data_IF_775755981656
#
_entry.id   IF_775755981656
#
_cell.length_a   1.000
_cell.length_b   1.000
_cell.length_c   1.000
_cell.angle_alpha   90.00
_cell.angle_beta   90.00
_cell.angle_gamma   90.00
#
_symmetry.space_group_name_H-M   'P 1'
#
loop_
_entity.id
_entity.type
_entity.pdbx_description
1 polymer ?
#
# COMPACT_ATOMS: atom_id res chain seq x y z
N UNK A 1 11.97 5.55 0.79
CA UNK A 1 11.28 6.48 1.05
C UNK A 1 10.17 6.33 2.48
N UNK A 2 10.50 7.94 3.45
CA UNK A 2 10.49 7.70 4.63
C UNK A 2 8.92 8.57 4.85
N UNK A 3 8.54 8.28 5.98
CA UNK A 3 7.11 8.44 6.41
C UNK A 3 6.84 10.51 6.21
N UNK A 4 8.11 11.38 6.36
CA UNK A 4 8.20 12.50 6.35
C UNK A 4 8.41 12.70 5.03
N UNK A 5 8.28 12.08 4.09
CA UNK A 5 8.53 12.61 2.44
C UNK A 5 9.18 12.82 1.93
N UNK A 6 10.58 12.07 2.21
CA UNK A 6 11.84 11.86 1.93
C UNK A 6 12.05 10.20 1.15
N UNK A 7 12.89 10.91 0.33
CA UNK A 7 13.51 9.60 -0.32
C UNK A 7 14.81 9.47 0.06
N UNK A 8 15.66 8.45 0.18
CA UNK A 8 16.99 7.77 0.60
C UNK A 8 17.24 6.93 -0.48
N UNK A 9 18.64 6.84 -0.98
CA UNK A 9 19.82 5.64 -1.68
C UNK A 9 20.32 5.28 -0.87
N UNK A 10 20.58 3.99 -0.09
CA UNK A 10 21.21 3.33 0.33
C UNK A 10 21.90 2.38 -0.54
N UNK A 11 22.98 2.07 -0.81
CA UNK A 11 23.42 1.15 -1.52
C UNK A 11 23.64 -0.55 -0.52
N UNK A 12 23.17 -1.44 -1.02
CA UNK A 12 23.37 -2.76 -0.23
C UNK A 12 24.59 -2.91 0.15
N UNK A 13 25.68 -3.24 0.10
CA UNK A 13 26.70 -3.09 0.21
C UNK A 13 27.25 -2.65 1.71
N UNK A 14 26.10 -1.42 1.93
CA UNK A 14 26.54 -0.68 3.26
C UNK A 14 25.93 -1.43 4.37
N UNK A 15 24.93 -2.22 4.12
CA UNK A 15 23.73 -3.38 4.91
C UNK A 15 24.72 -4.33 5.20
N UNK A 16 24.94 -4.19 6.87
CA UNK A 16 25.91 -5.50 7.26
C UNK A 16 25.18 -6.72 7.36
N UNK A 17 25.90 -7.43 6.61
CA UNK A 17 25.67 -8.98 7.73
C UNK A 17 25.14 -9.13 8.46
N UNK A 18 23.79 -9.56 8.85
CA UNK A 18 23.47 -10.15 10.58
C UNK A 18 23.18 -11.35 10.29
N UNK A 19 23.33 -12.07 11.86
CA UNK A 19 22.62 -13.08 11.99
C UNK A 19 20.94 -13.11 12.44
N UNK A 20 20.25 -13.79 11.74
CA UNK A 20 18.70 -13.69 12.13
C UNK A 20 18.41 -13.92 13.78
N UNK A 21 17.52 -12.81 14.16
CA UNK A 21 17.24 -12.71 15.66
C UNK A 21 18.30 -11.69 16.03
N UNK A 22 18.96 -10.93 15.49
CA UNK A 22 19.44 -10.32 15.91
C UNK A 22 18.75 -8.67 15.71
N UNK A 23 19.62 -7.36 16.65
CA UNK A 23 18.64 -6.65 16.31
C UNK A 23 18.69 -5.13 15.35
N UNK A 24 19.65 -5.93 14.25
CA UNK A 24 19.69 -4.95 13.24
C UNK A 24 20.25 -3.59 13.47
N UNK A 25 20.71 -3.01 12.18
CA UNK A 25 21.59 -1.73 12.60
C UNK A 25 20.17 -0.71 12.29
N UNK A 26 20.95 0.15 13.21
CA UNK A 26 19.86 1.64 13.04
C UNK A 26 20.27 2.42 11.55
N UNK A 27 19.26 2.92 10.78
CA UNK A 27 19.43 3.27 9.68
C UNK A 27 20.11 4.60 9.86
N UNK A 28 19.89 5.40 11.48
CA UNK A 28 20.68 6.50 10.82
C UNK A 28 22.37 6.84 10.88
N UNK A 29 22.47 5.48 11.19
CA UNK A 29 24.08 4.91 10.93
C UNK A 29 24.20 5.01 9.82
N UNK A 30 23.64 4.58 8.67
CA UNK A 30 24.19 4.58 7.26
C UNK A 30 23.61 5.51 6.36
N UNK A 31 22.35 6.07 6.98
CA UNK A 31 21.67 6.92 5.73
C UNK A 31 22.06 8.55 6.52
N UNK A 32 22.84 9.32 5.64
CA UNK A 32 23.36 10.29 6.23
C UNK A 32 22.21 11.27 6.30
N UNK A 33 21.54 11.92 7.53
CA UNK A 33 20.31 13.03 7.79
C UNK A 33 19.01 12.55 7.82
N UNK A 34 19.31 11.01 7.88
CA UNK A 34 18.16 10.14 8.32
C UNK A 34 17.57 10.27 9.55
N UNK A 35 16.55 10.92 10.15
CA UNK A 35 16.49 11.58 11.58
C UNK A 35 15.48 10.32 12.67
N UNK A 36 14.84 9.38 12.00
CA UNK A 36 14.60 8.45 12.45
C UNK A 36 12.47 8.22 12.34
N UNK A 37 12.50 9.04 11.46
CA UNK A 37 10.98 9.42 10.86
C UNK A 37 9.79 8.37 10.32
N UNK A 38 10.70 7.34 10.46
CA UNK A 38 9.97 6.15 10.12
C UNK A 38 9.85 5.86 8.21
N UNK A 39 10.32 4.65 8.13
CA UNK A 39 10.31 4.25 6.32
C UNK A 39 8.45 4.01 6.27
N UNK A 40 8.24 4.16 5.16
CA UNK A 40 6.89 3.84 4.83
C UNK A 40 6.93 2.53 3.76
N UNK A 41 8.23 2.80 2.70
CA UNK A 41 8.14 1.96 1.76
C UNK A 41 9.82 1.85 1.32
N UNK A 42 10.32 0.33 0.81
CA UNK A 42 11.46 -0.21 0.52
C UNK A 42 11.13 -0.55 -1.35
N UNK A 43 11.99 -0.01 -1.87
CA UNK A 43 12.11 -0.05 -3.11
C UNK A 43 13.15 -0.83 -4.04
N UNK A 44 13.84 -1.82 -4.51
CA UNK A 44 14.63 -1.91 -5.04
C UNK A 44 15.61 -1.32 -5.97
N UNK A 45 16.65 -0.59 -6.48
CA UNK A 45 16.94 0.20 -7.39
C UNK A 45 16.53 -0.25 -8.90
N UNK A 46 17.08 -1.28 -8.57
CA UNK A 46 16.78 -2.35 -9.87
C UNK A 46 15.53 -3.09 -10.28
N UNK A 47 14.60 -3.13 -9.09
CA UNK A 47 12.79 -3.03 -9.48
C UNK A 47 12.43 -1.63 -9.64
N UNK A 48 13.11 -0.65 -9.83
CA UNK A 48 12.89 0.71 -10.68
C UNK A 48 12.89 1.17 -11.59
N UNK A 49 14.25 0.91 -12.46
CA UNK A 49 14.75 0.06 -13.49
C UNK A 49 14.18 -0.96 -14.69
N UNK A 50 14.24 -1.70 -13.61
CA UNK A 50 13.34 -2.76 -14.50
C UNK A 50 11.59 -2.84 -14.83
N UNK A 51 11.06 -2.18 -14.03
CA UNK A 51 9.56 -1.40 -14.01
C UNK A 51 9.87 -0.30 -15.08
N UNK A 52 10.53 0.60 -14.62
CA UNK A 52 10.46 1.69 -15.77
C UNK A 52 11.08 1.28 -17.70
N UNK A 53 11.92 0.10 -17.31
CA UNK A 53 12.23 -0.72 -19.07
C UNK A 53 11.02 -1.70 -19.10
N UNK A 54 10.28 -2.19 -18.40
CA UNK A 54 9.28 -2.84 -18.77
C UNK A 54 7.94 -1.94 -19.23
N UNK A 55 7.69 -1.23 -18.47
CA UNK A 55 7.28 -0.17 -18.74
C UNK A 55 7.10 0.58 -20.22
N UNK A 56 8.65 1.19 -20.37
CA UNK A 56 8.99 2.00 -21.51
C UNK A 56 9.20 0.92 -22.92
N UNK A 57 9.00 -0.08 -22.50
CA UNK A 57 9.44 -1.20 -23.97
C UNK A 57 7.95 -1.05 -24.42
N UNK A 58 6.82 -1.28 -23.24
CA UNK A 58 5.35 -1.85 -24.13
C UNK A 58 4.76 -0.23 -24.38
N UNK A 59 5.44 0.59 -24.24
CA UNK A 59 4.94 2.33 -24.23
C UNK A 59 3.95 2.30 -22.87
N UNK A 60 4.23 1.64 -22.01
CA UNK A 60 3.06 2.35 -21.05
C UNK A 60 3.85 2.91 -19.93
N UNK A 61 3.57 3.92 -19.23
CA UNK A 61 3.65 5.25 -18.24
C UNK A 61 3.42 4.22 -17.16
N UNK A 62 4.78 4.64 -16.38
CA UNK A 62 4.78 3.80 -14.91
C UNK A 62 4.93 5.08 -13.93
N UNK A 63 4.09 5.79 -12.46
CA UNK A 63 4.06 6.86 -11.86
C UNK A 63 4.39 6.03 -10.66
N UNK A 64 4.83 7.08 -9.44
CA UNK A 64 4.87 7.01 -8.29
C UNK A 64 3.40 7.21 -7.71
N UNK A 65 2.97 6.56 -6.98
CA UNK A 65 1.26 7.24 -6.22
C UNK A 65 1.91 7.49 -4.38
N UNK A 66 1.68 8.36 -4.09
CA UNK A 66 1.66 8.59 -2.86
C UNK A 66 0.46 8.60 -2.02
N UNK A 67 0.32 8.25 -1.19
CA UNK A 67 -0.81 8.71 0.11
C UNK A 67 -0.86 8.75 1.17
N UNK A 68 -1.18 9.83 1.80
CA UNK A 68 -1.24 10.93 2.76
C UNK A 68 -2.04 10.15 4.09
N UNK A 69 -1.47 10.03 5.47
CA UNK A 69 -2.60 9.99 6.50
C UNK A 69 -4.05 10.82 6.55
N UNK A 70 -3.78 11.81 5.93
CA UNK A 70 -4.69 12.75 5.81
C UNK A 70 -5.73 12.49 4.90
N UNK A 71 -5.37 11.81 3.87
CA UNK A 71 -5.81 11.41 2.45
C UNK A 71 -5.73 12.20 1.26
N UNK A 72 -4.38 13.07 1.39
CA UNK A 72 -4.21 13.45 0.22
C UNK A 72 -3.60 12.41 -0.47
N UNK A 73 -3.83 12.58 -2.17
CA UNK A 73 -2.97 11.49 -2.77
C UNK A 73 -2.75 12.19 -4.18
N UNK A 74 -1.40 11.92 -4.34
CA UNK A 74 -1.32 12.48 -6.15
C UNK A 74 -0.76 11.23 -6.87
N UNK A 75 0.08 11.34 -7.91
CA UNK A 75 1.19 10.58 -8.82
C UNK A 75 2.18 11.80 -8.96
N UNK A 76 3.34 11.13 -9.52
CA UNK A 76 4.26 12.01 -10.12
C UNK A 76 4.99 11.22 -11.13
N UNK A 77 5.71 11.41 -11.54
CA UNK A 77 6.47 11.19 -12.79
C UNK A 77 7.88 10.04 -11.87
N UNK A 78 8.50 9.23 -12.37
CA UNK A 78 9.22 8.44 -11.71
C UNK A 78 10.83 9.27 -11.76
N UNK A 79 11.19 9.44 -12.26
CA UNK A 79 12.12 11.02 -12.79
C UNK A 79 12.38 11.66 -11.75
N UNK A 80 11.04 12.30 -11.24
CA UNK A 80 11.23 13.32 -10.14
C UNK A 80 11.96 13.03 -8.88
N UNK A 81 12.24 11.05 -8.93
CA UNK A 81 12.96 10.55 -7.41
C UNK A 81 14.34 9.82 -8.18
N UNK A 82 14.77 9.85 -9.17
CA UNK A 82 16.28 9.39 -9.92
C UNK A 82 17.13 10.12 -9.35
N UNK A 83 17.30 11.34 -8.87
CA UNK A 83 17.87 12.11 -8.71
C UNK A 83 18.40 12.18 -7.24
N UNK A 84 18.26 11.09 -6.38
CA UNK A 84 18.63 11.34 -4.92
C UNK A 84 19.77 11.28 -4.69
N UNK A 85 20.19 12.55 -3.64
CA UNK A 85 21.47 12.82 -3.41
C UNK A 85 21.49 12.32 -1.45
N UNK A 86 22.88 12.19 -1.19
CA UNK A 86 23.56 11.58 -0.06
C UNK A 86 22.32 12.45 0.93
N UNK A 87 21.85 13.39 1.23
CA UNK A 87 20.68 14.38 2.10
C UNK A 87 19.48 13.97 1.98
N UNK A 88 19.16 12.93 1.14
CA UNK A 88 17.52 12.85 0.76
C UNK A 88 16.90 13.84 -0.05
N UNK A 89 16.00 13.33 -0.37
CA UNK A 89 15.32 14.19 -1.64
C UNK A 89 13.85 14.17 -1.10
N UNK A 90 13.38 15.82 -0.80
CA UNK A 90 11.42 15.25 -0.89
C UNK A 90 10.88 14.99 -2.19
N UNK A 91 9.92 14.32 -1.41
CA UNK A 91 9.35 13.88 -2.36
C UNK A 91 7.77 14.43 -2.57
N UNK A 92 7.20 15.12 -1.27
CA UNK A 92 5.85 15.19 -1.04
C UNK A 92 6.06 16.14 -0.01
N UNK A 93 4.99 17.57 -0.22
CA UNK A 93 5.00 18.37 1.01
C UNK A 93 4.12 18.02 1.69
N UNK A 94 4.01 18.34 3.13
CA UNK A 94 2.86 17.55 4.19
C UNK A 94 2.34 18.65 4.71
N UNK A 95 1.58 18.45 5.05
CA UNK A 95 0.82 19.28 6.20
C UNK A 95 1.16 18.84 7.52
N UNK A 96 1.34 19.79 8.84
CA UNK A 96 1.93 19.39 10.07
C UNK A 96 0.87 18.36 10.55
N UNK A 97 1.50 17.33 10.98
CA UNK A 97 1.22 16.35 11.51
C UNK A 97 0.50 15.47 11.03
N UNK A 98 1.08 15.59 9.20
CA UNK A 98 0.73 14.51 8.29
C UNK A 98 1.39 14.10 8.06
N UNK A 99 1.79 12.06 7.47
CA UNK A 99 3.02 11.59 7.31
C UNK A 99 2.62 10.66 5.67
N UNK A 100 3.10 10.56 5.18
CA UNK A 100 3.34 9.10 4.41
C UNK A 100 2.46 8.33 4.93
N UNK A 101 1.20 7.76 4.53
CA UNK A 101 0.75 6.23 4.27
C UNK A 101 1.04 5.50 3.71
N UNK A 102 1.20 5.30 2.57
CA UNK A 102 1.55 4.36 1.37
C UNK A 102 2.53 4.87 -0.04
N UNK A 103 2.81 3.89 -0.76
CA UNK A 103 3.55 4.54 -1.71
C UNK A 103 3.51 3.16 -2.92
N UNK A 104 3.04 3.41 -3.98
CA UNK A 104 3.12 2.36 -4.89
C UNK A 104 3.56 3.11 -6.51
N UNK A 105 4.41 2.16 -7.10
CA UNK A 105 4.42 2.22 -8.42
C UNK A 105 3.37 1.70 -9.48
N UNK A 106 2.64 2.44 -9.56
CA UNK A 106 1.61 1.32 -10.91
C UNK A 106 1.68 2.28 -12.25
N UNK A 107 1.04 1.75 -13.06
CA UNK A 107 0.73 2.00 -14.45
C UNK A 107 -0.60 3.16 -14.06
N UNK A 108 -0.58 4.45 -14.15
CA UNK A 108 -2.04 5.09 -14.10
C UNK A 108 -3.36 5.00 -14.89
N UNK A 109 -3.31 4.12 -15.67
CA UNK A 109 -4.37 3.72 -16.14
C UNK A 109 -4.85 2.70 -15.69
N UNK A 110 -4.27 2.04 -14.82
CA UNK A 110 -4.99 1.16 -13.33
C UNK A 110 -5.59 1.72 -12.66
N UNK A 111 -6.85 1.09 -12.39
CA UNK A 111 -7.38 1.10 -11.18
C UNK A 111 -7.04 1.05 -9.78
N UNK A 112 -7.59 1.32 -8.95
CA UNK A 112 -7.04 0.96 -7.59
C UNK A 112 -7.83 1.10 -6.57
N UNK A 113 -7.67 0.67 -5.42
CA UNK A 113 -8.67 0.94 -4.12
C UNK A 113 -7.91 1.46 -2.95
N UNK A 114 -8.30 2.72 -2.02
CA UNK A 114 -8.21 3.80 -1.10
C UNK A 114 -9.00 2.70 0.13
N UNK A 115 -8.43 2.50 0.94
CA UNK A 115 -8.89 2.32 2.33
C UNK A 115 -8.51 3.01 3.23
N UNK A 116 -9.56 3.44 4.25
CA UNK A 116 -9.52 4.14 5.47
C UNK A 116 -10.86 3.13 6.69
N UNK A 117 -10.24 2.46 7.77
CA UNK A 117 -10.92 1.81 8.97
C UNK A 117 -12.10 1.08 8.31
N UNK A 118 -13.59 0.75 7.91
CA UNK A 118 -14.26 0.37 6.99
C UNK A 118 -14.56 0.44 5.77
N UNK A 119 -14.22 1.62 5.29
CA UNK A 119 -14.19 1.79 3.62
C UNK A 119 -13.48 1.72 3.00
N UNK A 120 -13.55 1.24 1.54
CA UNK A 120 -12.41 1.59 0.36
C UNK A 120 -13.59 2.55 -0.66
N UNK A 121 -12.40 3.13 -1.32
CA UNK A 121 -13.13 3.98 -2.80
C UNK A 121 -12.29 3.18 -3.90
N UNK A 122 -12.79 2.96 -4.72
CA UNK A 122 -12.37 2.20 -6.02
C UNK A 122 -12.51 3.25 -6.87
N UNK A 123 -11.06 3.85 -7.63
CA UNK A 123 -11.37 5.25 -8.51
C UNK A 123 -10.16 4.52 -9.61
N UNK A 124 -10.46 5.19 -10.91
CA UNK A 124 -9.22 5.29 -12.03
C UNK A 124 -7.65 5.64 -11.22
N UNK A 125 -6.46 5.49 -11.49
CA UNK A 125 -5.44 5.97 -11.23
C UNK A 125 -5.09 7.23 -11.72
N UNK A 126 -5.83 7.28 -13.11
CA UNK A 126 -5.98 8.92 -13.65
C UNK A 126 -6.88 10.00 -12.71
N UNK A 127 -7.16 9.98 -11.89
CA UNK A 127 -8.20 10.65 -11.09
C UNK A 127 -7.12 10.89 -9.79
N UNK A 128 -5.83 10.60 -9.76
CA UNK A 128 -4.88 11.22 -8.94
C UNK A 128 -4.08 12.25 -9.59
N UNK A 129 -3.69 13.56 -9.30
CA UNK A 129 -3.53 14.16 -10.29
C UNK A 129 -1.96 14.17 -10.16
N UNK A 130 -1.25 14.70 -11.68
CA UNK A 130 -0.57 14.21 -11.76
C UNK A 130 0.63 15.62 -11.48
N UNK A 131 1.65 15.53 -10.59
CA UNK A 131 2.26 16.81 -10.17
C UNK A 131 3.21 16.82 -9.36
N UNK A 132 4.23 17.80 -9.38
CA UNK A 132 5.80 17.66 -9.01
C UNK A 132 5.91 16.96 -7.53
N UNK A 133 7.14 16.71 -7.08
CA UNK A 133 7.85 16.45 -5.72
C UNK A 133 7.27 17.38 -4.59
N UNK A 134 7.50 19.10 -5.49
CA UNK A 134 7.12 19.79 -3.94
C UNK A 134 5.68 20.67 -3.76
N UNK A 135 4.56 19.52 -4.11
CA UNK A 135 3.47 19.80 -3.85
C UNK A 135 2.65 18.97 -2.69
N UNK A 136 1.39 19.05 -2.46
CA UNK A 136 1.12 18.14 -1.24
C UNK A 136 -0.07 17.38 -2.33
N UNK A 137 -0.39 17.39 -2.87
CA UNK A 137 -1.65 16.73 -3.54
C UNK A 137 -3.12 16.95 -3.33
N UNK A 138 -4.17 16.19 -3.58
CA UNK A 138 -5.78 16.79 -3.72
C UNK A 138 -6.13 15.54 -2.85
N UNK A 139 -7.30 15.90 -2.68
CA UNK A 139 -8.16 14.93 -1.29
C UNK A 139 -8.76 13.52 -2.35
N UNK A 140 -8.19 12.29 -2.07
CA UNK A 140 -8.61 11.39 -2.64
C UNK A 140 -9.68 10.72 -2.15
N UNK A 141 -9.80 9.93 -0.45
CA UNK A 141 -11.47 10.01 0.15
C UNK A 141 -11.75 11.05 0.89
N UNK A 142 -12.70 10.94 1.24
CA UNK A 142 -13.51 12.06 2.44
C UNK A 142 -13.40 10.75 3.62
N UNK A 143 -12.63 10.59 4.75
CA UNK A 143 -13.31 9.64 5.94
C UNK A 143 -13.14 10.97 7.14
N UNK A 144 -13.60 10.28 8.01
CA UNK A 144 -13.33 10.91 9.71
C UNK A 144 -11.70 10.23 10.40
N UNK A 145 -11.34 8.68 9.31
CA UNK A 145 -10.42 7.97 9.93
C UNK A 145 -9.51 8.23 9.01
N UNK A 146 -7.98 8.27 9.69
CA UNK A 146 -6.75 8.53 9.10
C UNK A 146 -6.66 6.90 7.23
N UNK A 147 -6.37 7.57 6.52
CA UNK A 147 -5.92 6.67 5.50
C UNK A 147 -4.98 5.25 6.10
N UNK A 148 -5.76 4.17 5.60
CA UNK A 148 -4.64 2.72 6.15
C UNK A 148 -3.80 2.41 5.01
N UNK A 149 -4.18 2.71 3.87
CA UNK A 149 -3.63 2.32 2.51
C UNK A 149 -4.13 2.44 1.30
N UNK A 150 -3.44 1.72 0.42
CA UNK A 150 -4.10 1.75 -0.88
C UNK A 150 -3.33 0.60 -1.85
N UNK A 151 -4.22 0.03 -2.81
CA UNK A 151 -3.55 -1.18 -3.57
C UNK A 151 -4.19 -0.64 -5.13
N UNK A 152 -3.49 -1.10 -5.81
CA UNK A 152 -3.51 -1.39 -7.44
C UNK A 152 -4.35 -2.33 -7.71
N UNK A 153 -5.46 -2.14 -8.40
CA UNK A 153 -6.38 -2.91 -9.14
C UNK A 153 -5.66 -3.28 -10.95
N UNK A 154 -5.13 -4.66 -11.15
CA UNK A 154 -4.90 -5.27 -12.48
C UNK A 154 -6.02 -5.50 -13.26
N UNK A 155 -5.28 -5.93 -14.65
CA UNK A 155 -6.50 -6.07 -15.26
C UNK A 155 -7.55 -7.11 -14.86
N UNK A 156 -6.69 -8.31 -14.82
CA UNK A 156 -6.92 -10.00 -14.50
C UNK A 156 -7.63 -9.76 -12.90
N UNK A 157 -7.81 -9.17 -12.05
CA UNK A 157 -7.81 -8.86 -10.81
C UNK A 157 -9.48 -9.31 -10.85
N UNK A 158 -10.00 -9.75 -9.64
CA UNK A 158 -11.54 -10.48 -10.15
C UNK A 158 -12.23 -10.24 -8.38
N UNK A 159 -11.36 -10.58 -7.27
CA UNK A 159 -11.62 -10.14 -5.87
C UNK A 159 -11.19 -9.21 -4.98
N UNK A 160 -11.83 -8.76 -3.89
CA UNK A 160 -11.08 -7.58 -3.13
C UNK A 160 -11.10 -8.72 -1.48
N UNK A 161 -10.19 -8.66 -1.31
CA UNK A 161 -10.03 -9.65 0.27
C UNK A 161 -9.84 -8.54 1.32
N UNK A 162 -10.89 -8.40 2.35
CA UNK A 162 -10.40 -7.29 3.71
C UNK A 162 -10.34 -8.30 4.60
N UNK A 163 -8.87 -7.51 5.20
CA UNK A 163 -8.79 -8.62 6.88
C UNK A 163 -8.73 -7.51 7.41
N UNK A 164 -9.41 -8.19 8.70
CA UNK A 164 -9.31 -6.96 10.05
C UNK A 164 -8.37 -7.34 10.68
N UNK A 165 -8.15 -6.22 11.96
CA UNK A 165 -7.31 -6.40 13.01
C UNK A 165 -7.59 -7.74 13.68
N UNK A 166 -8.40 -7.85 13.73
CA UNK A 166 -9.32 -9.38 14.36
C UNK A 166 -9.02 -10.78 13.85
N UNK A 167 -8.23 -10.77 12.73
CA UNK A 167 -8.02 -11.67 11.62
C UNK A 167 -9.37 -12.50 11.18
N UNK A 168 -10.68 -11.57 10.81
CA UNK A 168 -11.55 -11.55 10.24
C UNK A 168 -11.84 -11.55 8.80
N UNK A 169 -11.96 -11.99 7.57
CA UNK A 169 -11.52 -12.08 6.38
C UNK A 169 -13.12 -12.02 5.69
N UNK A 170 -13.41 -11.03 4.28
CA UNK A 170 -14.46 -11.42 3.61
C UNK A 170 -13.74 -11.08 2.56
N UNK A 171 -13.92 -12.02 1.52
CA UNK A 171 -13.83 -12.20 0.33
C UNK A 171 -14.93 -11.49 -1.14
N UNK A 172 -14.84 -10.31 -1.69
CA UNK A 172 -16.12 -10.11 -2.29
C UNK A 172 -15.86 -10.10 -3.76
N UNK A 173 -16.56 -10.44 -4.69
CA UNK A 173 -16.33 -9.37 -5.75
C UNK A 173 -15.82 -8.68 -6.35
N UNK A 174 -14.72 -7.82 -7.21
CA UNK A 174 -14.47 -6.60 -7.22
C UNK A 174 -15.66 -5.78 -8.12
N UNK A 175 -16.35 -6.42 -8.79
CA UNK A 175 -17.45 -5.79 -9.51
C UNK A 175 -18.48 -5.20 -8.95
N UNK A 176 -18.79 -5.24 -7.19
CA UNK A 176 -19.99 -4.99 -6.43
C UNK A 176 -19.41 -3.85 -5.36
N UNK A 177 -17.64 -3.16 -6.39
CA UNK A 177 -17.49 -1.85 -5.49
C UNK A 177 -17.60 -1.31 -6.81
N UNK A 178 -18.31 -0.25 -6.88
CA UNK A 178 -18.24 0.93 -7.42
C UNK A 178 -17.42 1.71 -8.28
N UNK A 179 -17.29 2.12 -9.34
CA UNK A 179 -15.78 2.79 -9.76
C UNK A 179 -16.92 4.28 -9.18
N UNK A 180 -15.54 4.81 -9.09
CA UNK A 180 -16.18 6.23 -8.50
C UNK A 180 -15.01 7.56 -8.76
N UNK A 181 -15.65 8.64 -8.62
CA UNK A 181 -14.11 9.70 -8.52
C UNK A 181 -13.77 9.90 -7.16
N UNK A 182 -12.47 10.71 -7.33
CA UNK A 182 -12.09 11.03 -6.01
C UNK A 182 -12.59 11.98 -5.20
N UNK A 183 -12.72 11.87 -4.01
CA UNK A 183 -13.41 13.14 -3.18
C UNK A 183 -15.03 12.41 -2.54
N UNK A 184 -14.98 10.70 -2.74
CA UNK A 184 -16.49 10.44 -1.70
C UNK A 184 -15.80 9.49 -0.56
N UNK A 185 -16.84 9.20 -0.03
CA UNK A 185 -16.72 8.53 0.92
C UNK A 185 -16.50 7.24 0.85
N UNK A 186 -16.38 6.59 -0.45
CA UNK A 186 -16.08 4.99 -0.23
C UNK A 186 -17.57 4.08 0.27
N UNK A 187 -17.40 2.82 0.04
CA UNK A 187 -18.34 2.10 0.22
C UNK A 187 -17.54 1.08 1.39
N UNK A 188 -18.34 0.24 2.22
CA UNK A 188 -18.28 -0.64 3.04
C UNK A 188 -17.85 -1.80 2.59
N UNK A 189 -16.51 -2.63 2.54
CA UNK A 189 -16.54 -3.97 2.34
C UNK A 189 -16.52 -5.34 3.04
N UNK A 190 -16.97 -4.54 4.49
CA UNK A 190 -16.66 -5.91 5.33
C UNK A 190 -17.54 -4.95 6.78
N UNK A 191 -18.40 -5.39 7.74
CA UNK A 191 -18.94 -5.51 8.88
C UNK A 191 -17.70 -5.60 9.99
N UNK A 192 -17.40 -4.46 10.69
CA UNK A 192 -16.15 -4.64 11.66
C UNK A 192 -17.46 -5.22 13.06
N UNK A 193 -16.06 -5.35 13.98
CA UNK A 193 -16.83 -5.53 15.23
C UNK A 193 -16.51 -4.15 16.22
N UNK A 194 -17.08 -4.00 17.39
CA UNK A 194 -16.50 -3.47 17.83
C UNK A 194 -14.92 -2.63 18.28
N UNK A 195 -14.22 -1.44 18.21
CA UNK A 195 -12.73 -1.56 18.26
C UNK A 195 -12.07 -2.44 17.04
N UNK A 196 -12.67 -2.79 16.37
CA UNK A 196 -11.88 -3.63 14.80
C UNK A 196 -11.53 -2.51 13.99
N UNK A 197 -10.91 -2.68 12.80
CA UNK A 197 -10.37 -2.24 11.91
C UNK A 197 -9.87 -2.90 10.98
N UNK A 198 -9.96 -2.65 8.99
CA UNK A 198 -9.52 -2.86 8.31
C UNK A 198 -7.80 -3.32 8.31
N UNK A 199 -7.17 -4.02 9.13
CA UNK A 199 -5.82 -4.48 8.91
C UNK A 199 -4.85 -4.58 7.42
N UNK A 200 -5.41 -4.24 6.13
CA UNK A 200 -5.07 -4.54 4.90
C UNK A 200 -6.13 -5.38 3.54
N UNK A 201 -6.35 -4.75 2.69
CA UNK A 201 -7.35 -4.91 1.19
C UNK A 201 -6.20 -5.72 0.64
N UNK A 202 -6.24 -6.50 -0.02
CA UNK A 202 -6.29 -7.64 -1.14
C UNK A 202 -7.04 -7.61 -2.10
N UNK A 203 -6.33 -7.58 -3.45
CA UNK A 203 -6.96 -7.38 -4.88
C UNK A 203 -6.36 -8.92 -5.48
N UNK A 204 -7.22 -9.40 -5.51
CA UNK A 204 -6.75 -11.07 -6.05
C UNK A 204 -7.23 -11.53 -7.33
N UNK A 205 -6.64 -12.10 -8.32
CA UNK A 205 -7.69 -13.08 -9.14
C UNK A 205 -7.45 -14.39 -8.90
N UNK A 206 -7.97 -15.14 -9.82
CA UNK A 206 -8.13 -16.64 -9.34
C UNK A 206 -7.45 -17.52 -8.59
N UNK A 207 -7.19 -18.24 -7.88
CA UNK A 207 -5.81 -19.34 -7.39
C UNK A 207 -4.73 -18.54 -7.07
N UNK A 208 -4.84 -16.98 -6.22
CA UNK A 208 -3.92 -16.34 -5.61
C UNK A 208 -3.65 -16.94 -4.55
N UNK A 209 -2.50 -16.69 -3.75
CA UNK A 209 -2.04 -16.90 -2.26
C UNK A 209 -1.48 -16.08 -1.46
N UNK A 210 -2.10 -15.63 -0.19
CA UNK A 210 -1.10 -14.85 1.04
C UNK A 210 -0.66 -15.98 2.26
N UNK A 211 0.17 -15.34 2.54
CA UNK A 211 0.30 -15.73 4.12
C UNK A 211 -0.07 -14.68 4.79
N UNK A 212 0.04 -14.83 6.23
CA UNK A 212 -0.68 -14.65 7.35
C UNK A 212 0.59 -14.68 8.20
N UNK A 213 1.22 -13.69 8.70
CA UNK A 213 2.23 -14.03 9.75
C UNK A 213 1.66 -13.30 11.04
N UNK A 214 1.72 -14.06 12.22
CA UNK A 214 0.87 -13.93 13.66
C UNK A 214 2.44 -13.94 14.39
N UNK A 215 2.08 -13.60 15.74
CA UNK A 215 3.25 -13.72 16.98
C UNK A 215 3.13 -15.42 17.38
N UNK A 216 2.34 -15.74 16.85
CA UNK A 216 2.15 -17.65 17.04
C UNK A 216 2.53 -18.82 15.66
N UNK A 217 2.99 -18.19 14.90
CA UNK A 217 3.32 -18.60 13.23
C UNK A 217 2.49 -18.09 12.24
N UNK A 218 3.04 -18.90 11.07
CA UNK A 218 2.31 -18.43 9.33
C UNK A 218 1.14 -19.05 9.22
N UNK A 219 0.42 -18.93 8.52
CA UNK A 219 -0.56 -19.55 7.37
C UNK A 219 -1.06 -19.15 6.40
N UNK A 220 -0.78 -20.10 5.11
CA UNK A 220 -0.99 -19.74 3.41
C UNK A 220 -2.22 -20.01 3.59
N UNK A 221 -2.68 -19.07 2.85
CA UNK A 221 -4.54 -19.76 2.34
C UNK A 221 -4.35 -19.24 1.00
N UNK A 222 -5.37 -20.22 0.40
CA UNK A 222 -5.24 -19.81 -1.22
C UNK A 222 -6.66 -19.09 -1.28
N UNK A 223 -6.68 -18.28 -2.35
CA UNK A 223 -7.91 -17.53 -2.20
C UNK A 223 -9.38 -18.25 -2.10
N UNK A 224 -9.29 -19.16 -2.99
CA UNK A 224 -10.50 -20.45 -3.71
C UNK A 224 -10.79 -21.35 -2.23
N UNK A 225 -9.99 -20.89 -0.54
CA UNK A 225 -10.60 -21.65 0.32
C UNK A 225 -11.45 -20.67 1.12
N UNK A 226 -11.49 -19.23 0.32
CA UNK A 226 -12.37 -18.20 1.03
C UNK A 226 -14.08 -18.41 0.57
N UNK A 227 -14.99 -18.33 1.19
CA UNK A 227 -16.08 -18.18 0.76
C UNK A 227 -16.55 -16.85 0.52
N UNK A 228 -17.22 -16.75 -1.03
CA UNK A 228 -17.55 -16.01 -1.88
C UNK A 228 -18.51 -15.16 -1.10
N UNK A 229 -18.79 -13.69 -0.58
CA UNK A 229 -19.74 -12.95 -0.24
C UNK A 229 -20.16 -12.25 -1.33
N UNK A 230 -21.50 -12.20 -1.24
CA UNK A 230 -22.05 -11.45 -2.66
C UNK A 230 -22.31 -9.98 -1.68
N UNK A 231 -22.20 -10.21 -0.96
CA UNK A 231 -22.59 -9.05 0.52
C UNK A 231 -21.82 -8.78 1.31
N UNK A 232 -21.50 -7.44 2.04
CA UNK A 232 -21.11 -7.08 2.98
C UNK A 232 -21.24 -8.13 4.19
N UNK A 233 -20.58 -8.68 4.71
CA UNK A 233 -20.73 -9.60 5.55
C UNK A 233 -19.69 -9.38 7.00
N UNK A 234 -20.02 -10.04 8.25
CA UNK A 234 -18.64 -9.85 9.43
C UNK A 234 -17.50 -10.64 8.50
N UNK A 235 -17.55 -11.54 7.52
CA UNK A 235 -16.65 -12.35 7.51
C UNK A 235 -16.36 -13.44 7.96
N UNK A 236 -15.37 -14.55 7.73
CA UNK A 236 -15.05 -15.60 8.79
C UNK A 236 -13.78 -15.13 8.93
N UNK A 237 -14.00 -15.73 10.68
CA UNK A 237 -12.53 -16.18 11.38
C UNK A 237 -11.59 -17.24 10.52
N UNK A 238 -10.51 -16.35 10.09
CA UNK A 238 -9.51 -17.34 9.73
C UNK A 238 -7.94 -17.67 10.73
N UNK A 239 -8.04 -16.73 11.81
CA UNK A 239 -6.91 -17.23 12.67
C UNK A 239 -7.45 -16.48 13.87
N UNK A 240 -7.10 -16.62 15.08
CA UNK A 240 -7.21 -16.57 16.30
C UNK A 240 -5.90 -14.59 16.33
N UNK A 241 -7.09 -14.13 17.09
CA UNK A 241 -6.57 -12.86 17.10
C UNK A 241 -5.67 -12.30 17.66
N UNK A 242 -4.42 -13.39 17.51
CA UNK A 242 -3.19 -12.85 18.13
C UNK A 242 -2.17 -11.95 16.98
N UNK A 243 -2.42 -11.17 17.42
CA UNK A 243 -1.47 -10.21 16.73
C UNK A 243 -0.99 -10.55 15.10
N UNK A 244 -1.91 -10.04 14.17
CA UNK A 244 -1.16 -9.84 12.81
C UNK A 244 0.17 -9.03 12.82
N UNK A 245 1.19 -9.82 11.88
CA UNK A 245 2.60 -8.90 12.03
C UNK A 245 2.41 -8.75 11.09
N UNK A 246 1.98 -9.51 10.06
CA UNK A 246 2.19 -8.94 8.50
C UNK A 246 1.58 -9.99 7.46
N UNK A 247 0.89 -9.52 6.46
CA UNK A 247 0.20 -10.71 5.09
C UNK A 247 1.30 -10.12 3.78
N UNK A 248 1.34 -11.16 3.37
CA UNK A 248 2.59 -11.24 2.18
C UNK A 248 1.82 -12.05 0.67
N UNK A 249 1.68 -11.17 0.14
CA UNK A 249 1.49 -12.13 -1.48
C UNK A 249 2.21 -13.66 -1.67
N UNK A 250 1.90 -14.49 -2.31
CA UNK A 250 3.06 -15.44 -2.34
C UNK A 250 2.66 -15.20 -4.20
N UNK A 251 3.84 -15.10 -4.28
CA UNK A 251 4.43 -15.05 -6.16
C UNK A 251 4.52 -16.43 -6.03
N UNK A 252 4.26 -17.48 -7.23
CA UNK A 252 4.45 -18.65 -7.60
C UNK A 252 6.12 -18.22 -8.10
#
# INVERSE_FOLDING_TARGET
FSRLAKVYKLPVHKIPFSKPGSNGLDLRMVVKKYVGEGISTLIPESGIQNIKSIFEKDGIECDIFVLTKDGLFKRMDISEVMNVTVSGLMYAKLNEGDYITDIILMNPMNELIIYSKNKVLRMSGMEAPLLNRSTKGNVAMRSKYPMDGFTCITPDSKYVVAITNSGRVNKVPLNIIPLSSRGKSGNSVIKLGKNDGIYTILVCKDNDSFNIITNRGSKIININELKDSSSISTGDKLIDSSGIVSIIPVTE
#
